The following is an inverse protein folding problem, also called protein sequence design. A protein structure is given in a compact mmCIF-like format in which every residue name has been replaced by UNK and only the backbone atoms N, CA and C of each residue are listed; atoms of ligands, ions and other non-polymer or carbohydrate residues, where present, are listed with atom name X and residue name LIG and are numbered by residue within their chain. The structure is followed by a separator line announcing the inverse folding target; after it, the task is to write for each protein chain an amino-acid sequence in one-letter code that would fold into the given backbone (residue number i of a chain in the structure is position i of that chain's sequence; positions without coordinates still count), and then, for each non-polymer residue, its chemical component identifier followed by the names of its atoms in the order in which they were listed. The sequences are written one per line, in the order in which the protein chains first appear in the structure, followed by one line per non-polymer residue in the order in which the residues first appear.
data_IF_636394238858
#
_entry.id   IF_636394238858
#
_cell.length_a   1.000
_cell.length_b   1.000
_cell.length_c   1.000
_cell.angle_alpha   90.00
_cell.angle_beta   90.00
_cell.angle_gamma   90.00
#
_symmetry.space_group_name_H-M   'P 1'
#
loop_
_entity.id
_entity.type
_entity.pdbx_description
1 polymer ?
#
# COMPACT_ATOMS: atom_id res chain seq x y z
N UNK A 1 16.69 27.27 27.18
CA UNK A 1 17.16 28.71 27.35
C UNK A 1 16.96 28.60 29.65
N UNK A 2 17.92 28.60 29.56
CA UNK A 2 18.35 28.13 31.32
C UNK A 2 19.85 29.60 31.37
N UNK A 3 19.38 30.36 31.50
CA UNK A 3 20.37 31.02 32.23
C UNK A 3 20.31 31.79 33.54
N UNK A 4 21.65 31.10 34.11
CA UNK A 4 21.60 31.32 35.37
C UNK A 4 22.76 32.68 35.71
N UNK A 5 22.24 33.02 36.15
CA UNK A 5 22.83 34.57 36.72
C UNK A 5 23.45 34.42 37.85
N UNK A 6 24.53 34.25 38.51
CA UNK A 6 25.70 33.57 39.13
C UNK A 6 26.89 35.18 39.14
N UNK A 7 26.90 35.51 40.11
CA UNK A 7 28.21 36.32 40.38
C UNK A 7 29.49 35.15 40.44
N UNK A 8 30.95 36.24 40.37
CA UNK A 8 31.84 35.49 40.52
C UNK A 8 32.24 34.39 41.69
N UNK A 9 32.33 33.13 41.42
CA UNK A 9 32.70 31.94 42.41
C UNK A 9 31.18 31.29 42.63
N UNK A 10 30.14 30.97 42.20
CA UNK A 10 29.41 29.93 41.92
C UNK A 10 29.79 28.91 41.24
N UNK A 11 29.97 27.48 41.68
CA UNK A 11 30.23 26.31 41.05
C UNK A 11 28.58 25.89 41.05
N UNK A 12 28.61 25.85 39.54
CA UNK A 12 27.39 24.94 39.04
C UNK A 12 27.51 23.62 39.39
N UNK A 13 26.34 22.83 40.13
CA UNK A 13 26.42 21.54 40.04
C UNK A 13 25.86 20.29 39.30
N UNK A 14 25.95 20.09 37.86
CA UNK A 14 24.86 19.50 37.22
C UNK A 14 25.51 17.92 36.76
N UNK A 15 24.51 17.28 37.70
CA UNK A 15 24.65 15.69 38.05
C UNK A 15 26.45 15.02 38.25
N UNK A 16 27.08 16.05 39.64
CA UNK A 16 28.09 15.27 40.45
C UNK A 16 29.28 15.71 40.14
N UNK A 17 29.90 16.40 38.88
CA UNK A 17 31.15 16.96 38.16
C UNK A 17 30.80 18.54 38.92
N UNK A 18 32.05 18.55 39.36
CA UNK A 18 32.09 20.10 39.63
C UNK A 18 32.82 21.08 38.42
N UNK A 19 32.21 21.83 38.12
CA UNK A 19 32.77 22.64 37.14
C UNK A 19 33.82 23.62 37.47
N UNK A 20 34.93 23.74 37.05
CA UNK A 20 35.99 24.78 38.35
C UNK A 20 36.09 26.22 37.31
N UNK A 21 35.57 27.73 37.37
CA UNK A 21 35.64 28.77 36.41
C UNK A 21 37.18 28.75 36.25
N UNK A 22 38.03 29.05 35.45
CA UNK A 22 39.40 29.33 34.64
C UNK A 22 39.78 30.41 35.87
N UNK A 23 40.81 29.47 36.79
CA UNK A 23 41.81 30.55 37.91
C UNK A 23 42.65 31.25 37.34
N UNK A 24 42.29 32.63 36.88
CA UNK A 24 43.49 33.59 36.52
C UNK A 24 43.18 34.63 35.87
N UNK A 25 42.83 35.50 35.83
CA UNK A 25 42.66 36.78 34.91
C UNK A 25 41.39 37.84 35.40
N UNK A 26 41.70 39.37 35.80
CA UNK A 26 40.86 40.29 35.99
C UNK A 26 39.54 39.95 34.83
N UNK A 27 38.31 40.28 34.47
CA UNK A 27 36.98 39.43 33.94
C UNK A 27 37.00 40.79 33.17
N UNK A 28 37.74 40.56 31.78
CA UNK A 28 37.15 41.45 30.68
C UNK A 28 36.38 41.29 29.64
N UNK A 29 35.08 40.89 29.83
CA UNK A 29 33.72 40.78 28.63
C UNK A 29 33.39 39.96 29.53
N UNK A 30 31.91 39.30 29.04
CA UNK A 30 30.93 38.93 29.65
C UNK A 30 31.38 37.11 29.47
N UNK A 31 31.45 36.79 30.24
CA UNK A 31 32.09 35.33 31.12
C UNK A 31 30.77 34.52 30.75
N UNK A 32 31.27 33.74 29.57
CA UNK A 32 30.26 32.37 29.33
C UNK A 32 30.20 31.27 29.49
N UNK A 33 29.79 30.55 30.97
CA UNK A 33 29.83 29.41 30.79
C UNK A 33 28.63 28.28 29.90
N UNK A 34 29.11 27.60 28.93
CA UNK A 34 28.22 26.91 27.96
C UNK A 34 28.21 25.39 28.45
N UNK A 35 27.29 25.04 29.31
CA UNK A 35 26.89 24.05 29.56
C UNK A 35 25.99 22.80 28.35
N UNK A 36 26.79 21.95 27.68
CA UNK A 36 26.42 21.47 26.68
C UNK A 36 25.56 20.37 27.09
N UNK A 37 24.38 20.19 26.24
CA UNK A 37 23.53 19.00 25.74
C UNK A 37 23.63 18.25 24.83
N UNK A 38 23.38 16.91 24.73
CA UNK A 38 23.46 16.50 23.50
C UNK A 38 21.88 16.10 23.21
N UNK A 39 21.79 16.55 21.79
CA UNK A 39 20.86 16.06 21.58
C UNK A 39 20.64 15.01 19.87
N UNK A 40 20.44 13.67 20.33
CA UNK A 40 20.87 12.62 19.18
C UNK A 40 18.93 12.80 18.60
N UNK A 41 19.09 12.55 17.37
CA UNK A 41 18.10 12.35 16.17
C UNK A 41 18.31 10.94 15.20
N UNK A 42 16.89 10.18 15.71
CA UNK A 42 17.61 8.62 15.13
C UNK A 42 16.18 8.77 14.07
N UNK A 43 16.29 7.83 13.31
CA UNK A 43 15.24 7.85 11.98
C UNK A 43 15.57 6.34 11.79
N UNK A 44 14.32 6.17 11.11
CA UNK A 44 14.39 4.32 10.27
C UNK A 44 15.01 4.88 9.08
N UNK A 45 15.15 6.44 8.14
CA UNK A 45 15.28 6.45 7.03
C UNK A 45 16.56 7.75 7.08
N UNK A 46 16.98 8.05 6.17
CA UNK A 46 17.95 9.31 5.72
C UNK A 46 17.41 10.28 5.78
N UNK A 47 17.80 11.24 6.96
CA UNK A 47 17.39 12.38 6.99
C UNK A 47 18.72 13.64 7.08
N UNK A 48 18.19 15.09 6.56
CA UNK A 48 19.50 15.89 6.53
C UNK A 48 18.82 17.43 8.33
N UNK A 49 19.63 18.10 8.49
CA UNK A 49 19.77 18.93 9.11
C UNK A 49 20.32 19.82 8.57
N UNK A 50 19.49 20.78 8.02
CA UNK A 50 19.90 22.20 8.05
C UNK A 50 19.50 23.61 9.01
N UNK A 51 20.91 24.36 9.06
CA UNK A 51 20.71 25.35 9.63
C UNK A 51 21.45 26.61 8.67
N UNK A 52 20.82 27.70 8.95
CA UNK A 52 21.00 29.38 7.91
C UNK A 52 21.42 29.80 8.64
N UNK A 53 21.91 29.68 9.89
CA UNK A 53 22.35 30.98 10.77
C UNK A 53 23.45 29.84 12.04
N UNK A 54 24.33 30.43 12.36
CA UNK A 54 25.85 29.44 13.35
C UNK A 54 25.54 30.03 14.79
N UNK A 55 23.95 30.49 15.33
CA UNK A 55 23.91 30.43 16.43
C UNK A 55 22.40 29.62 16.97
N UNK A 56 22.39 28.83 16.27
CA UNK A 56 21.55 27.53 16.24
C UNK A 56 22.06 26.08 17.01
N UNK A 57 20.96 25.30 17.11
CA UNK A 57 21.46 24.19 17.49
C UNK A 57 22.70 23.36 16.70
N UNK A 58 22.52 23.73 15.05
CA UNK A 58 23.96 23.11 14.54
C UNK A 58 24.53 24.50 13.84
N UNK A 59 25.70 24.22 14.02
CA UNK A 59 26.92 25.34 13.19
C UNK A 59 26.30 25.31 11.75
N UNK A 60 26.15 26.72 11.11
CA UNK A 60 25.80 26.57 9.81
C UNK A 60 26.27 25.60 8.93
N UNK A 61 25.23 25.04 8.36
CA UNK A 61 26.04 24.11 7.57
C UNK A 61 24.50 22.52 7.23
N UNK A 62 24.78 21.55 6.42
CA UNK A 62 24.01 20.87 6.09
C UNK A 62 24.53 19.36 7.05
N UNK A 63 24.26 18.92 7.81
CA UNK A 63 24.53 17.49 8.52
C UNK A 63 23.70 16.12 8.24
N UNK A 64 23.74 15.24 7.60
CA UNK A 64 23.44 14.03 6.87
C UNK A 64 23.69 13.16 7.87
N UNK A 65 22.55 12.52 8.28
CA UNK A 65 22.27 11.33 8.97
C UNK A 65 22.98 10.78 8.08
N UNK A 66 23.98 9.19 8.58
CA UNK A 66 24.37 8.10 8.56
C UNK A 66 23.75 6.79 8.83
N UNK A 67 22.91 6.04 7.87
CA UNK A 67 22.02 4.57 8.55
C UNK A 67 23.23 3.56 9.22
N UNK A 68 22.99 3.36 10.18
CA UNK A 68 23.53 2.10 10.96
C UNK A 68 23.34 1.08 10.45
N UNK A 69 23.74 -0.32 9.91
CA UNK A 69 23.45 -1.34 9.94
C UNK A 69 22.91 -2.16 11.48
N UNK A 70 22.03 -3.12 11.14
CA UNK A 70 22.06 -4.25 12.46
C UNK A 70 22.79 -4.84 12.92
N UNK A 71 23.96 -5.00 12.00
CA UNK A 71 24.95 -6.22 11.78
C UNK A 71 26.74 -5.54 12.76
N UNK A 72 26.59 -4.10 12.62
CA UNK A 72 27.71 -3.26 13.16
C UNK A 72 27.57 -3.09 14.75
N UNK A 73 26.43 -3.38 15.31
CA UNK A 73 25.42 -3.12 16.40
C UNK A 73 27.01 -3.87 17.68
N UNK A 74 27.25 -2.76 18.89
CA UNK A 74 28.07 -3.49 19.53
C UNK A 74 27.23 -2.70 21.40
N UNK A 75 26.45 -4.09 22.13
CA UNK A 75 26.16 -3.68 22.77
C UNK A 75 27.25 -3.93 24.45
N UNK A 76 28.84 -3.68 23.89
CA UNK A 76 29.21 -3.50 25.56
C UNK A 76 29.28 -2.70 26.35
N UNK A 77 29.04 -1.54 25.51
CA UNK A 77 29.04 -0.39 26.57
C UNK A 77 27.40 0.04 26.62
N UNK A 78 27.10 1.15 27.39
CA UNK A 78 26.20 1.56 28.04
C UNK A 78 25.05 2.29 26.86
N UNK A 79 26.32 3.06 26.13
CA UNK A 79 25.73 3.82 25.14
C UNK A 79 25.62 3.28 24.22
N UNK A 80 26.40 2.37 23.50
CA UNK A 80 26.08 1.32 22.37
C UNK A 80 24.76 0.46 22.64
N UNK A 81 24.43 -0.05 23.34
CA UNK A 81 23.38 -0.77 23.93
C UNK A 81 22.20 0.35 23.95
N UNK A 82 21.89 1.45 24.58
CA UNK A 82 21.05 2.59 23.76
C UNK A 82 20.87 2.59 22.62
N UNK A 83 22.19 2.57 21.72
CA UNK A 83 21.90 2.87 19.98
C UNK A 83 21.53 1.73 19.14
N UNK A 84 21.85 0.43 19.64
CA UNK A 84 21.69 -0.30 19.27
C UNK A 84 19.81 -0.84 19.45
N UNK A 85 19.15 -0.13 20.71
CA UNK A 85 17.69 -0.06 20.29
C UNK A 85 17.16 0.77 19.52
N UNK A 86 17.67 1.82 19.45
CA UNK A 86 17.31 3.17 18.09
C UNK A 86 17.08 1.77 16.83
N UNK A 87 18.20 1.61 16.97
CA UNK A 87 18.81 0.96 14.81
C UNK A 87 17.88 -0.41 15.07
N UNK A 88 17.86 -1.03 15.94
CA UNK A 88 16.44 -2.37 16.01
C UNK A 88 15.30 -1.43 15.62
N UNK A 89 14.58 -0.64 16.89
CA UNK A 89 13.42 -0.23 16.57
C UNK A 89 13.02 0.32 15.40
N UNK A 90 14.11 0.68 14.63
CA UNK A 90 14.05 1.63 12.96
C UNK A 90 13.76 -0.03 12.09
N UNK A 91 14.63 -0.61 12.76
CA UNK A 91 14.26 -2.22 11.65
C UNK A 91 13.01 -2.54 11.78
N UNK A 92 12.37 -2.85 12.97
CA UNK A 92 11.58 -3.23 13.17
C UNK A 92 10.04 -2.40 12.40
N UNK A 93 9.97 -1.28 12.77
CA UNK A 93 8.98 -0.44 12.10
C UNK A 93 9.40 -0.33 10.13
N UNK A 94 10.25 -0.81 9.57
CA UNK A 94 10.58 -0.69 8.25
C UNK A 94 9.34 -2.57 8.06
N UNK A 95 10.15 -3.45 9.02
CA UNK A 95 9.40 -4.56 8.70
C UNK A 95 8.28 -4.11 8.76
N UNK A 96 7.58 -3.63 9.74
CA UNK A 96 6.01 -3.51 9.93
C UNK A 96 5.51 -2.83 8.61
N UNK A 97 5.75 -1.95 8.06
CA UNK A 97 5.43 -1.74 7.04
C UNK A 97 5.60 -2.47 5.85
N UNK A 98 6.67 -2.75 5.50
CA UNK A 98 6.72 -4.24 4.85
C UNK A 98 5.42 -4.87 4.83
N UNK A 99 4.85 -5.66 5.97
CA UNK A 99 4.07 -6.34 6.30
C UNK A 99 2.37 -6.26 6.10
N UNK A 100 2.21 -4.55 6.35
CA UNK A 100 1.35 -3.38 6.60
C UNK A 100 0.76 -3.44 4.91
N UNK A 101 2.08 -3.09 4.17
CA UNK A 101 1.96 -2.75 2.57
C UNK A 101 1.73 -4.48 1.81
N UNK A 102 2.35 -5.55 2.99
CA UNK A 102 1.54 -7.00 2.24
C UNK A 102 0.38 -7.37 2.42
N UNK A 103 -0.10 -6.54 3.65
CA UNK A 103 -1.84 -6.60 3.84
C UNK A 103 -2.43 -6.09 3.29
N UNK A 104 -2.28 -4.80 2.88
CA UNK A 104 -2.79 -3.90 1.97
C UNK A 104 -3.12 -4.60 0.63
N UNK A 105 -1.83 -5.25 0.06
CA UNK A 105 -1.79 -5.92 -1.22
C UNK A 105 -2.82 -7.63 -1.52
N UNK A 106 -2.96 -8.04 -0.54
CA UNK A 106 -3.83 -9.31 0.30
C UNK A 106 -5.27 -9.05 -0.21
N UNK A 107 -5.06 -7.87 0.59
CA UNK A 107 -6.92 -7.29 1.07
C UNK A 107 -7.04 -7.11 -0.69
N UNK A 108 -6.69 -6.01 -1.26
CA UNK A 108 -6.96 -5.89 -2.86
C UNK A 108 -7.17 -7.30 -3.67
N UNK A 109 -6.01 -8.38 -3.55
CA UNK A 109 -5.99 -9.56 -3.92
C UNK A 109 -7.73 -10.16 -3.73
N UNK A 110 -8.22 -10.51 -2.72
CA UNK A 110 -9.44 -10.71 -1.91
C UNK A 110 -10.56 -9.69 -3.08
N UNK A 111 -10.76 -8.79 -2.62
CA UNK A 111 -11.20 -7.89 -3.49
C UNK A 111 -11.36 -8.46 -4.44
N UNK A 112 -10.80 -8.20 -5.25
CA UNK A 112 -10.45 -8.16 -7.24
C UNK A 112 -10.87 -9.67 -7.27
N UNK A 113 -10.28 -11.01 -6.17
CA UNK A 113 -10.80 -12.52 -6.43
C UNK A 113 -12.39 -12.05 -7.20
N UNK A 114 -12.83 -11.44 -5.50
CA UNK A 114 -14.29 -11.64 -5.33
C UNK A 114 -15.40 -10.86 -7.20
N UNK A 115 -15.24 -10.08 -7.26
CA UNK A 115 -15.54 -8.78 -8.60
C UNK A 115 -15.15 -10.01 -9.50
N UNK A 116 -14.35 -10.70 -9.92
CA UNK A 116 -13.94 -11.65 -10.67
C UNK A 116 -14.69 -12.73 -10.79
N UNK A 117 -14.93 -13.45 -9.67
CA UNK A 117 -16.06 -14.54 -9.50
C UNK A 117 -17.42 -14.05 -10.37
N UNK A 118 -17.61 -13.03 -9.38
CA UNK A 118 -19.11 -12.81 -9.70
C UNK A 118 -19.32 -12.07 -11.80
N UNK A 119 -18.01 -11.48 -11.92
CA UNK A 119 -18.55 -11.26 -13.46
C UNK A 119 -18.08 -12.25 -13.77
N UNK A 120 -17.69 -13.45 -13.86
CA UNK A 120 -17.61 -14.64 -14.07
C UNK A 120 -18.87 -15.63 -14.18
N UNK A 121 -20.07 -15.59 -13.04
CA UNK A 121 -20.82 -16.19 -12.83
C UNK A 121 -21.74 -15.49 -13.79
N UNK A 122 -21.60 -14.03 -13.85
CA UNK A 122 -22.97 -13.43 -14.64
C UNK A 122 -22.66 -13.62 -16.23
N UNK A 123 -21.38 -13.30 -16.52
CA UNK A 123 -21.26 -13.67 -18.18
C UNK A 123 -21.45 -15.24 -18.24
N UNK A 124 -21.17 -16.52 -17.08
CA UNK A 124 -21.38 -17.60 -17.93
C UNK A 124 -23.19 -17.76 -17.50
N UNK A 125 -23.66 -17.40 -16.78
CA UNK A 125 -25.48 -16.99 -16.88
C UNK A 125 -25.84 -16.12 -18.20
N UNK A 126 -25.35 -15.01 -18.46
CA UNK A 126 -25.75 -14.38 -20.19
C UNK A 126 -25.43 -15.18 -21.08
N UNK A 127 -24.25 -16.00 -20.63
CA UNK A 127 -24.10 -17.15 -22.17
C UNK A 127 -25.29 -18.02 -22.02
N UNK A 128 -25.01 -18.76 -21.12
CA UNK A 128 -26.66 -19.65 -20.85
C UNK A 128 -27.64 -19.22 -21.46
N UNK A 129 -28.57 -17.82 -21.16
CA UNK A 129 -29.73 -17.29 -22.23
C UNK A 129 -29.60 -17.06 -23.43
N UNK A 130 -28.19 -17.20 -23.77
CA UNK A 130 -27.93 -16.66 -25.19
C UNK A 130 -28.17 -17.93 -25.62
N UNK A 131 -27.57 -19.37 -25.43
CA UNK A 131 -27.56 -20.49 -25.70
C UNK A 131 -28.81 -20.91 -26.00
N UNK A 132 -29.54 -20.84 -24.76
CA UNK A 132 -31.13 -21.57 -24.90
C UNK A 132 -32.58 -20.51 -25.39
N UNK A 133 -31.58 -19.20 -25.59
CA UNK A 133 -32.56 -18.79 -26.50
C UNK A 133 -32.47 -19.26 -27.87
N UNK A 134 -31.16 -19.20 -28.23
CA UNK A 134 -30.99 -19.87 -29.95
C UNK A 134 -31.09 -21.70 -29.85
N UNK A 135 -31.25 -22.13 -28.93
CA UNK A 135 -31.51 -23.63 -29.07
C UNK A 135 -32.82 -23.81 -29.00
N UNK A 136 -34.16 -22.54 -28.58
CA UNK A 136 -35.10 -22.44 -29.02
C UNK A 136 -35.86 -21.93 -30.07
N UNK A 137 -34.87 -21.04 -30.55
CA UNK A 137 -35.53 -20.38 -31.85
C UNK A 137 -35.01 -21.32 -33.29
N UNK A 138 -33.97 -22.22 -32.61
CA UNK A 138 -33.75 -23.34 -34.04
C UNK A 138 -34.36 -24.55 -34.11
N UNK A 139 -34.83 -24.91 -32.85
CA UNK A 139 -35.55 -25.74 -32.55
C UNK A 139 -37.05 -25.69 -32.93
N UNK A 140 -37.88 -24.41 -33.02
CA UNK A 140 -38.96 -23.94 -33.21
C UNK A 140 -39.03 -24.02 -34.92
N UNK A 141 -37.86 -23.52 -35.69
CA UNK A 141 -37.99 -23.47 -36.91
C UNK A 141 -37.98 -24.53 -37.46
N UNK A 142 -37.27 -25.78 -36.64
CA UNK A 142 -36.50 -27.13 -37.18
C UNK A 142 -37.82 -27.60 -37.17
N UNK A 143 -39.07 -27.44 -35.84
CA UNK A 143 -40.19 -27.98 -36.38
C UNK A 143 -41.32 -27.76 -36.93
N UNK A 144 -40.82 -26.22 -37.40
CA UNK A 144 -41.53 -25.73 -38.28
C UNK A 144 -41.63 -26.00 -39.77
N UNK A 145 -40.29 -26.22 -40.10
CA UNK A 145 -39.83 -27.29 -41.37
C UNK A 145 -40.49 -28.37 -41.72
N UNK A 146 -40.38 -28.94 -40.28
CA UNK A 146 -41.37 -30.35 -40.25
C UNK A 146 -42.63 -30.30 -40.38
N UNK A 147 -43.38 -29.24 -39.97
CA UNK A 147 -44.72 -29.32 -40.11
C UNK A 147 -45.00 -28.97 -41.46
N UNK A 148 -44.30 -28.04 -42.03
CA UNK A 148 -44.43 -27.63 -43.38
C UNK A 148 -43.98 -28.74 -44.49
N UNK A 149 -43.43 -29.70 -44.51
CA UNK A 149 -42.66 -31.26 -45.04
C UNK A 149 -44.04 -32.18 -44.94
N UNK A 150 -44.57 -32.18 -43.93
CA UNK A 150 -45.82 -33.26 -43.72
C UNK A 150 -46.99 -32.32 -44.73
N UNK A 151 -47.26 -31.36 -43.98
CA UNK A 151 -48.29 -30.53 -44.31
C UNK A 151 -48.29 -30.29 -46.43
N UNK A 152 -46.84 -30.49 -46.75
CA UNK A 152 -46.52 -30.24 -48.37
C UNK A 152 -47.04 -31.46 -48.61
N UNK A 153 -46.57 -32.73 -48.21
CA UNK A 153 -46.56 -34.30 -48.88
C UNK A 153 -48.26 -34.34 -48.36
N UNK A 154 -49.11 -33.51 -47.64
CA UNK A 154 -50.51 -34.19 -47.46
C UNK A 154 -51.42 -33.29 -48.30
N UNK A 155 -50.48 -31.79 -48.87
CA UNK A 155 -51.55 -31.12 -49.68
C UNK A 155 -51.01 -31.67 -51.06
N UNK A 156 -49.44 -32.08 -51.69
CA UNK A 156 -49.89 -33.00 -52.64
C UNK A 156 -50.61 -33.64 -52.55
N UNK A 157 -50.39 -34.83 -51.76
CA UNK A 157 -51.69 -36.11 -51.65
C UNK A 157 -53.28 -35.24 -52.09
N UNK A 158 -53.53 -34.57 -51.31
CA UNK A 158 -54.74 -34.30 -51.56
C UNK A 158 -54.80 -33.20 -53.25
N UNK A 159 -54.39 -32.52 -53.28
CA UNK A 159 -54.25 -31.93 -54.71
C UNK A 159 -54.32 -33.06 -55.74
N UNK A 160 -53.39 -34.40 -56.02
CA UNK A 160 -53.59 -35.08 -56.82
C UNK A 160 -54.66 -36.08 -56.60
N UNK A 161 -55.49 -35.93 -55.78
CA UNK A 161 -56.97 -36.71 -55.76
C UNK A 161 -58.20 -35.84 -55.72
N UNK A 162 -57.86 -34.52 -55.39
CA UNK A 162 -58.95 -33.65 -56.88
C UNK A 162 -58.77 -33.48 -57.77
N UNK A 163 -57.68 -34.11 -58.32
CA UNK A 163 -57.52 -33.56 -59.61
C UNK A 163 -58.04 -34.62 -60.29
N UNK A 164 -58.19 -36.18 -60.06
CA UNK A 164 -58.38 -37.30 -60.48
C UNK A 164 -59.88 -37.44 -60.40
N UNK A 165 -60.73 -36.65 -59.20
CA UNK A 165 -62.25 -36.14 -59.50
C UNK A 165 -62.64 -35.48 -60.35
N UNK A 166 -62.12 -34.23 -60.73
CA UNK A 166 -62.21 -33.50 -61.67
C UNK A 166 -62.08 -34.04 -63.29
N UNK A 167 -60.82 -35.10 -63.15
CA UNK A 167 -61.14 -36.28 -64.81
C UNK A 167 -62.12 -36.63 -64.51
N UNK A 168 -62.56 -37.49 -63.58
CA UNK A 168 -63.98 -38.47 -63.62
C UNK A 168 -65.09 -36.93 -64.04
N UNK A 169 -64.94 -36.01 -63.80
CA UNK A 169 -66.35 -35.32 -64.33
C UNK A 169 -66.27 -34.94 -65.70
N UNK A 170 -65.24 -34.82 -66.60
CA UNK A 170 -64.74 -34.94 -67.83
C UNK A 170 -64.79 -36.18 -68.71
N UNK A 171 -65.82 -37.22 -68.52
CA UNK A 171 -66.08 -38.51 -68.86
C UNK A 171 -67.31 -38.78 -68.91
#
# INVERSE_FOLDING_TARGET
NFVHSGDAGETLAVEGQTLTGPTGGTPAGTDSLVVGGKLEFNSSTAFSLSSSSGTELLTAGTVGSSLSSVGALNIGTQVGASNALAVVDGALAFVDDLRASLGAVQNRFSSVVASNQATAENVSAARSRIQDADFAAETANLSRAQILQQAGTAMLAQANQQSQNVLSLLR
#
